data_IF_386867072972
#
_entry.id   IF_386867072972
#
_cell.length_a   1.000
_cell.length_b   1.000
_cell.length_c   1.000
_cell.angle_alpha   90.00
_cell.angle_beta   90.00
_cell.angle_gamma   90.00
#
_symmetry.space_group_name_H-M   'P 1'
#
loop_
_entity.id
_entity.type
_entity.pdbx_description
1 polymer ?
#
# COMPACT_ATOMS: atom_id res chain seq x y z
N UNK A 1 8.37 30.58 -14.65
CA UNK A 1 7.26 29.40 -14.50
C UNK A 1 6.32 29.38 -13.43
N UNK A 2 7.47 30.30 -12.18
CA UNK A 2 5.71 30.39 -10.67
C UNK A 2 5.01 31.65 -11.09
N UNK A 3 5.45 32.47 -11.93
CA UNK A 3 4.70 33.92 -12.40
C UNK A 3 3.81 33.11 -13.32
N UNK A 4 3.59 32.08 -14.30
CA UNK A 4 2.74 31.61 -14.68
C UNK A 4 1.86 30.54 -14.16
N UNK A 5 2.01 29.96 -12.52
CA UNK A 5 1.54 29.48 -11.69
C UNK A 5 0.44 30.54 -11.34
N UNK A 6 0.98 31.68 -11.13
CA UNK A 6 0.18 32.70 -10.62
C UNK A 6 -0.48 33.40 -11.56
N UNK A 7 -0.21 33.58 -12.62
CA UNK A 7 -1.25 34.62 -13.84
C UNK A 7 -1.80 33.63 -14.65
N UNK A 8 -1.68 32.60 -14.80
CA UNK A 8 -2.56 31.46 -16.00
C UNK A 8 -3.06 30.39 -15.21
N UNK A 9 -4.17 30.52 -14.41
CA UNK A 9 -4.33 29.27 -13.51
C UNK A 9 -4.71 28.09 -14.51
N UNK A 10 -5.36 28.28 -15.72
CA UNK A 10 -5.71 27.29 -16.60
C UNK A 10 -5.25 26.16 -16.80
N UNK A 11 -3.98 26.27 -16.56
CA UNK A 11 -3.10 25.13 -17.00
C UNK A 11 -1.67 24.91 -15.65
N UNK A 12 -2.17 25.18 -14.27
CA UNK A 12 -1.73 24.73 -12.99
C UNK A 12 -1.05 23.63 -13.14
N UNK A 13 -2.05 22.49 -13.23
CA UNK A 13 -1.01 21.37 -12.59
C UNK A 13 -0.09 20.96 -13.92
N UNK A 14 -0.20 21.23 -15.04
CA UNK A 14 1.30 21.68 -16.00
C UNK A 14 2.31 22.07 -15.41
N UNK A 15 1.70 23.70 -14.99
CA UNK A 15 2.91 24.35 -14.11
C UNK A 15 3.48 23.46 -13.24
N UNK A 16 2.53 22.80 -12.47
CA UNK A 16 3.74 22.25 -11.21
C UNK A 16 4.04 21.79 -11.74
N UNK A 17 3.98 20.29 -12.61
CA UNK A 17 4.59 19.39 -12.99
C UNK A 17 6.22 20.05 -13.84
N UNK A 18 5.83 20.54 -14.72
CA UNK A 18 6.83 20.88 -15.23
C UNK A 18 7.86 22.29 -14.19
N UNK A 19 7.70 22.53 -13.28
CA UNK A 19 8.57 23.08 -11.90
C UNK A 19 9.08 21.81 -11.30
N UNK A 20 8.92 20.52 -11.27
CA UNK A 20 9.17 19.66 -10.88
C UNK A 20 10.43 18.90 -11.71
N UNK A 21 9.96 18.78 -13.11
CA UNK A 21 10.80 18.01 -14.09
C UNK A 21 12.26 19.23 -14.31
N UNK A 22 11.92 20.64 -14.43
CA UNK A 22 12.81 21.49 -14.08
C UNK A 22 13.89 21.99 -13.24
N UNK A 23 13.45 21.23 -11.72
CA UNK A 23 14.39 21.32 -10.83
C UNK A 23 14.97 19.53 -10.51
N UNK A 24 14.57 18.73 -11.35
CA UNK A 24 15.23 17.22 -11.65
C UNK A 24 16.15 17.64 -12.62
N UNK A 25 16.02 18.01 -13.38
CA UNK A 25 17.15 18.39 -14.42
C UNK A 25 18.12 19.16 -13.95
N UNK A 26 18.01 20.35 -13.64
CA UNK A 26 18.66 21.24 -12.78
C UNK A 26 19.59 20.38 -11.30
N UNK A 27 19.30 19.45 -10.65
CA UNK A 27 19.60 18.81 -9.72
C UNK A 27 20.46 17.55 -10.78
N UNK A 28 20.19 16.87 -11.89
CA UNK A 28 20.52 15.85 -12.64
C UNK A 28 22.06 16.50 -12.95
N UNK A 29 22.06 17.27 -13.77
CA UNK A 29 23.14 18.38 -14.05
C UNK A 29 24.09 18.75 -13.26
N UNK A 30 23.68 18.80 -12.45
CA UNK A 30 24.47 18.99 -10.70
C UNK A 30 25.26 17.39 -10.50
N UNK A 31 26.50 17.81 -11.22
CA UNK A 31 27.55 16.43 -10.64
C UNK A 31 28.76 16.35 -9.40
N UNK A 32 28.81 17.94 -9.45
CA UNK A 32 30.04 18.18 -8.35
C UNK A 32 29.74 18.35 -7.30
N UNK A 33 28.72 19.54 -6.88
CA UNK A 33 28.02 19.91 -5.57
C UNK A 33 26.98 18.96 -5.52
N UNK A 34 27.23 17.89 -3.94
CA UNK A 34 26.54 17.06 -3.99
C UNK A 34 24.82 17.72 -3.11
N UNK A 35 25.35 19.50 -2.26
CA UNK A 35 24.51 20.03 -1.43
C UNK A 35 23.97 20.68 -2.40
N UNK A 36 24.38 21.13 -3.73
CA UNK A 36 23.22 21.86 -4.45
C UNK A 36 22.52 20.73 -5.35
N UNK A 37 22.87 19.68 -5.36
CA UNK A 37 21.97 18.53 -5.97
C UNK A 37 21.14 17.77 -4.44
N UNK A 38 21.31 17.62 -3.44
CA UNK A 38 20.63 17.81 -2.71
C UNK A 38 19.64 18.79 -2.83
N UNK A 39 19.70 19.98 -2.61
CA UNK A 39 18.86 21.27 -2.64
C UNK A 39 17.60 21.10 -3.58
N UNK A 40 18.07 20.84 -5.57
CA UNK A 40 17.66 20.89 -6.50
C UNK A 40 16.69 19.30 -6.20
N UNK A 41 17.52 18.31 -5.54
CA UNK A 41 16.10 16.96 -5.04
C UNK A 41 15.02 17.22 -4.29
N UNK A 42 15.49 17.99 -2.90
CA UNK A 42 14.16 18.98 -2.33
C UNK A 42 13.20 19.37 -3.03
N UNK A 43 13.51 20.26 -3.74
CA UNK A 43 12.88 21.20 -4.49
C UNK A 43 11.87 20.41 -5.82
N UNK A 44 12.54 19.90 -6.31
CA UNK A 44 11.86 18.72 -7.34
C UNK A 44 10.64 17.42 -6.58
N UNK A 45 10.96 17.02 -5.25
CA UNK A 45 10.41 16.46 -4.55
C UNK A 45 8.91 17.38 -4.15
N UNK A 46 9.20 18.37 -3.46
CA UNK A 46 8.10 19.48 -3.58
C UNK A 46 7.22 19.46 -4.30
N UNK A 47 7.73 19.87 -5.62
CA UNK A 47 6.55 19.70 -6.75
C UNK A 47 6.44 18.89 -7.30
N UNK A 48 6.33 18.04 -7.27
CA UNK A 48 6.01 16.17 -7.97
C UNK A 48 5.28 16.19 -6.43
N UNK A 49 5.65 16.34 -5.14
CA UNK A 49 4.37 16.14 -3.86
C UNK A 49 2.93 16.51 -4.27
N UNK A 50 3.25 18.30 -4.59
CA UNK A 50 2.16 18.98 -5.29
C UNK A 50 1.44 18.29 -6.28
N UNK A 51 1.72 18.43 -7.16
CA UNK A 51 1.36 16.83 -8.76
C UNK A 51 0.43 16.18 -8.17
N UNK A 52 0.90 15.24 -6.87
CA UNK A 52 0.87 13.54 -7.09
C UNK A 52 -0.91 14.34 -5.87
N UNK A 53 -0.61 15.53 -5.00
CA UNK A 53 -1.99 15.73 -4.41
C UNK A 53 -3.38 16.57 -5.62
N UNK A 54 -2.65 16.86 -6.34
CA UNK A 54 -4.08 17.01 -6.88
C UNK A 54 -4.21 15.78 -8.31
N UNK A 55 -3.52 15.31 -8.49
CA UNK A 55 -3.56 14.21 -9.24
C UNK A 55 -2.70 12.78 -9.04
N UNK A 56 -3.57 12.77 -7.71
CA UNK A 56 -3.25 11.36 -7.20
C UNK A 56 -3.16 9.73 -7.74
N UNK A 57 -3.80 9.54 -8.87
CA UNK A 57 -4.25 8.62 -9.34
C UNK A 57 -3.31 8.50 -10.89
N UNK A 58 -2.46 9.75 -11.18
CA UNK A 58 -1.69 9.30 -12.11
C UNK A 58 0.29 8.34 -11.74
N UNK A 59 -0.19 7.78 -12.21
CA UNK A 59 1.57 6.26 -12.15
C UNK A 59 2.32 7.33 -12.44
N UNK A 60 2.10 8.58 -12.87
CA UNK A 60 3.86 8.71 -13.57
C UNK A 60 4.33 9.87 -12.50
N UNK A 61 3.79 10.45 -12.00
CA UNK A 61 3.65 11.54 -11.11
C UNK A 61 4.69 10.42 -9.83
N UNK A 62 4.10 9.69 -9.38
CA UNK A 62 4.50 8.32 -8.64
C UNK A 62 6.27 7.91 -9.05
N UNK A 63 6.37 7.86 -10.51
CA UNK A 63 7.19 7.44 -10.96
C UNK A 63 8.65 8.47 -10.38
N UNK A 64 8.28 9.67 -10.83
CA UNK A 64 9.31 11.08 -10.59
C UNK A 64 9.89 10.73 -9.56
N UNK A 65 8.71 10.80 -8.30
CA UNK A 65 9.02 10.48 -7.26
C UNK A 65 9.98 9.00 -6.63
N UNK A 66 9.71 7.99 -7.24
CA UNK A 66 10.36 6.80 -7.07
C UNK A 66 11.90 7.26 -7.92
N UNK A 67 12.08 8.40 -8.57
CA UNK A 67 13.97 8.36 -8.90
C UNK A 67 14.18 9.01 -7.63
N UNK A 68 13.52 10.16 -7.20
CA UNK A 68 13.99 11.32 -6.14
C UNK A 68 14.06 10.57 -5.38
N UNK A 69 13.74 9.07 -4.85
CA UNK A 69 14.00 8.27 -3.21
C UNK A 69 14.82 8.04 -3.29
N UNK A 70 16.03 7.92 -4.28
CA UNK A 70 17.80 7.58 -3.85
C UNK A 70 18.31 8.24 -2.86
N UNK A 71 19.06 7.81 -1.98
CA UNK A 71 19.22 6.71 -2.19
C UNK A 71 18.16 5.16 -1.27
N UNK A 72 17.20 5.86 -0.85
CA UNK A 72 16.40 4.72 -0.43
C UNK A 72 15.78 3.90 -0.68
N UNK A 73 16.38 2.46 -0.61
CA UNK A 73 15.56 1.64 -1.91
C UNK A 73 14.30 1.13 -1.42
N UNK A 74 14.10 1.48 0.15
CA UNK A 74 12.47 1.14 0.39
C UNK A 74 11.37 2.37 -0.27
N UNK A 75 11.57 2.98 -0.40
CA UNK A 75 10.91 4.68 -0.24
C UNK A 75 10.95 4.31 -2.14
N UNK A 76 12.10 3.85 -2.93
CA UNK A 76 12.05 3.95 -4.12
C UNK A 76 11.04 2.50 -4.93
N UNK A 77 10.84 1.59 -3.69
CA UNK A 77 10.16 0.64 -4.38
C UNK A 77 9.15 0.59 -4.51
N UNK A 78 8.63 1.10 -3.30
CA UNK A 78 6.91 2.05 -2.92
C UNK A 78 6.78 2.82 -3.87
N UNK A 79 7.40 3.73 -4.22
CA UNK A 79 7.12 4.96 -5.40
C UNK A 79 6.94 3.91 -6.85
N UNK A 80 7.81 3.46 -7.52
CA UNK A 80 7.55 2.96 -8.25
C UNK A 80 6.37 1.65 -8.47
N UNK A 81 6.50 0.69 -7.39
CA UNK A 81 4.84 -0.05 -7.35
C UNK A 81 3.81 0.68 -7.42
N UNK A 82 3.84 1.82 -6.50
CA UNK A 82 2.66 2.61 -6.64
C UNK A 82 2.48 2.77 -7.81
N UNK A 83 2.69 3.38 -8.82
CA UNK A 83 3.27 3.95 -10.21
C UNK A 83 2.74 3.29 -11.22
N UNK A 84 2.77 2.28 -11.02
CA UNK A 84 2.55 0.57 -11.56
C UNK A 84 1.27 0.56 -11.15
N UNK A 85 0.49 0.45 -10.15
CA UNK A 85 -1.10 0.17 -9.69
C UNK A 85 -1.81 1.13 -9.15
N UNK A 86 -1.58 2.35 -9.74
CA UNK A 86 -2.36 3.45 -10.08
C UNK A 86 -3.41 3.46 -10.64
N UNK A 87 -4.53 4.44 -10.47
CA UNK A 87 -6.18 3.89 -11.73
C UNK A 87 -5.02 4.59 -12.83
N UNK A 88 -4.13 5.35 -13.31
CA UNK A 88 -3.79 5.60 -14.34
C UNK A 88 -2.07 5.50 -14.20
N UNK A 89 -1.71 4.00 -14.38
CA UNK A 89 -0.83 3.59 -14.37
C UNK A 89 0.23 4.10 -15.12
N UNK A 90 1.72 3.96 -15.59
CA UNK A 90 2.71 4.74 -16.07
C UNK A 90 3.62 3.11 -16.39
N UNK A 91 3.11 2.52 -17.38
CA UNK A 91 3.95 1.51 -18.22
C UNK A 91 5.97 1.86 -18.35
N UNK A 92 6.15 3.12 -18.40
CA UNK A 92 7.93 3.19 -18.51
C UNK A 92 8.00 2.91 -17.22
N UNK A 93 7.05 2.70 -15.96
CA UNK A 93 8.06 2.48 -14.68
C UNK A 93 8.86 1.08 -14.74
N UNK A 94 8.19 -0.18 -15.57
CA UNK A 94 8.61 -1.67 -15.73
C UNK A 94 9.82 -1.42 -16.34
N UNK A 95 10.36 -0.34 -17.07
CA UNK A 95 11.96 -0.29 -17.53
C UNK A 95 12.33 -0.15 -16.37
N UNK A 96 12.15 1.08 -15.50
CA UNK A 96 13.37 2.29 -14.71
C UNK A 96 13.18 1.04 -13.67
N UNK A 97 12.36 0.67 -12.51
CA UNK A 97 12.34 -0.62 -11.63
C UNK A 97 13.25 -1.38 -11.90
N UNK A 98 13.80 -1.50 -12.69
CA UNK A 98 14.88 -2.67 -13.29
C UNK A 98 16.12 -2.38 -12.92
N UNK A 99 16.14 -0.88 -12.80
CA UNK A 99 17.66 -0.37 -12.31
C UNK A 99 17.71 -0.01 -10.48
N UNK A 100 16.31 -0.17 -9.81
CA UNK A 100 16.65 -0.82 -8.16
C UNK A 100 16.91 -2.45 -8.04
N UNK A 101 16.12 -3.17 -9.02
CA UNK A 101 16.23 -4.92 -9.04
C UNK A 101 17.70 -5.12 -9.59
N UNK A 102 18.08 -4.95 -10.52
CA UNK A 102 19.38 -5.81 -11.07
C UNK A 102 20.17 -5.37 -10.21
N UNK A 103 20.93 -4.67 -9.82
CA UNK A 103 22.34 -4.41 -8.62
C UNK A 103 21.89 -5.01 -7.59
N UNK A 104 20.75 -5.81 -7.03
CA UNK A 104 20.37 -6.02 -5.69
C UNK A 104 20.54 -7.78 -5.86
N UNK A 105 19.95 -8.13 -7.08
CA UNK A 105 19.93 -9.65 -7.79
C UNK A 105 21.48 -9.98 -8.16
N UNK A 106 22.60 -8.82 -8.41
CA UNK A 106 23.55 -9.87 -9.20
C UNK A 106 24.34 -10.15 -8.24
N UNK A 107 24.22 -10.53 -6.79
CA UNK A 107 25.17 -10.72 -5.69
C UNK A 107 25.75 -9.72 -4.75
N UNK A 108 26.35 -10.30 -4.03
CA UNK A 108 27.25 -9.13 -2.33
C UNK A 108 27.67 -8.85 -3.39
N UNK A 109 26.91 -7.37 -2.92
CA UNK A 109 28.03 -5.66 -3.31
C UNK A 109 28.18 -5.63 -1.64
N UNK A 110 29.63 -4.60 -1.24
CA UNK A 110 29.13 -3.75 -0.06
C UNK A 110 28.43 -2.77 -0.20
N UNK A 111 26.63 -3.43 -0.03
CA UNK A 111 25.95 -2.47 0.39
C UNK A 111 25.59 -1.75 1.69
N UNK A 112 25.49 -0.67 1.36
CA UNK A 112 25.10 0.80 2.49
C UNK A 112 24.05 0.16 3.01
N UNK A 113 23.30 -0.43 3.05
CA UNK A 113 21.49 -0.60 2.98
C UNK A 113 21.48 -1.62 4.14
N UNK A 114 20.13 -1.68 4.79
CA UNK A 114 20.00 -2.24 6.13
C UNK A 114 19.23 -3.76 5.52
N UNK A 115 20.39 -5.37 5.74
CA UNK A 115 20.09 -6.10 4.89
C UNK A 115 18.48 -6.79 4.57
N UNK A 116 18.11 -6.49 5.53
CA UNK A 116 16.23 -7.04 5.53
C UNK A 116 15.52 -6.52 4.70
N UNK A 117 16.27 -4.99 4.28
CA UNK A 117 15.53 -4.14 3.59
C UNK A 117 16.19 -5.06 1.79
N UNK A 118 16.85 -5.08 1.58
CA UNK A 118 17.75 -5.37 0.46
C UNK A 118 17.52 -6.76 0.61
N UNK A 119 16.77 -7.97 1.10
CA UNK A 119 16.30 -8.90 1.17
C UNK A 119 15.01 -8.88 0.59
N UNK A 120 14.14 -7.58 0.96
CA UNK A 120 12.89 -6.95 0.82
C UNK A 120 12.59 -6.52 -0.43
N UNK A 121 13.71 -5.67 -1.13
CA UNK A 121 13.29 -5.38 -2.69
C UNK A 121 13.90 -6.53 -3.34
N UNK A 122 14.66 -7.24 -3.22
CA UNK A 122 15.22 -8.57 -3.99
C UNK A 122 14.43 -9.67 -3.98
N UNK A 123 13.33 -9.55 -3.10
CA UNK A 123 12.26 -10.45 -3.34
C UNK A 123 11.04 -9.91 -3.98
N UNK A 124 10.76 -8.90 -4.20
CA UNK A 124 10.23 -7.88 -5.13
C UNK A 124 11.20 -8.36 -6.44
N UNK A 125 11.90 -8.16 -6.39
CA UNK A 125 12.59 -8.35 -8.08
C UNK A 125 12.36 -9.56 -8.41
N UNK A 126 12.85 -10.62 -7.70
CA UNK A 126 12.16 -12.07 -8.33
C UNK A 126 10.76 -12.01 -8.91
N UNK A 127 9.91 -12.10 -7.62
CA UNK A 127 8.51 -11.74 -8.41
C UNK A 127 8.02 -10.46 -9.45
N UNK A 128 8.43 -9.54 -9.24
CA UNK A 128 8.43 -8.82 -10.49
C UNK A 128 8.86 -9.59 -11.96
N UNK A 129 10.11 -9.97 -11.79
CA UNK A 129 10.83 -10.83 -12.99
C UNK A 129 10.00 -12.38 -13.56
N UNK A 130 8.81 -12.60 -12.42
CA UNK A 130 8.14 -13.72 -12.32
C UNK A 130 8.97 -14.77 -12.47
N UNK A 131 10.30 -15.11 -11.56
CA UNK A 131 10.90 -15.83 -11.06
C UNK A 131 10.21 -16.58 -9.55
N UNK A 132 9.40 -17.52 -9.37
CA UNK A 132 9.40 -17.92 -8.20
C UNK A 132 9.59 -18.84 -7.58
N UNK A 133 11.08 -19.40 -7.70
CA UNK A 133 12.25 -19.80 -7.80
C UNK A 133 12.88 -20.24 -5.91
N UNK A 134 13.43 -21.14 -5.51
CA UNK A 134 14.19 -21.28 -4.48
C UNK A 134 15.10 -19.54 -4.03
N UNK A 135 15.11 -18.97 -5.45
CA UNK A 135 15.93 -17.53 -5.31
C UNK A 135 15.05 -16.71 -4.44
N UNK A 136 13.50 -16.82 -5.09
CA UNK A 136 12.41 -15.93 -4.63
C UNK A 136 12.23 -16.44 -3.22
N UNK A 137 11.87 -17.50 -2.62
CA UNK A 137 11.68 -18.43 -1.81
C UNK A 137 12.95 -17.84 -0.30
N UNK A 138 13.86 -17.71 -0.86
CA UNK A 138 15.20 -17.21 -0.03
C UNK A 138 15.24 -16.00 0.60
N UNK A 139 14.60 -14.94 -0.61
CA UNK A 139 15.03 -13.80 -0.25
C UNK A 139 13.84 -13.37 1.05
N UNK A 140 12.54 -13.78 0.42
CA UNK A 140 10.95 -13.72 1.35
C UNK A 140 11.68 -13.68 2.69
N UNK A 141 11.94 -15.45 2.79
CA UNK A 141 12.27 -16.38 4.49
C UNK A 141 13.74 -15.23 4.70
N UNK A 142 14.63 -15.12 4.25
CA UNK A 142 15.26 -14.13 4.87
C UNK A 142 14.77 -12.78 5.26
N UNK A 143 14.08 -12.14 4.42
CA UNK A 143 13.29 -10.97 5.09
C UNK A 143 12.07 -11.34 6.35
N UNK A 144 11.18 -12.23 5.79
CA UNK A 144 10.18 -12.11 7.14
C UNK A 144 11.01 -12.76 8.41
N UNK A 145 11.88 -13.56 8.41
CA UNK A 145 12.64 -13.92 9.60
C UNK A 145 13.41 -12.86 10.64
N UNK A 146 14.00 -11.61 9.48
CA UNK A 146 14.36 -10.63 10.06
C UNK A 146 13.37 -9.04 10.60
N UNK A 147 12.07 -9.56 9.82
CA UNK A 147 11.56 -8.25 9.95
C UNK A 147 11.11 -7.70 11.13
N UNK A 148 10.43 -8.94 12.35
CA UNK A 148 10.73 -8.91 14.01
C UNK A 148 12.02 -7.73 14.52
N UNK A 149 12.68 -8.27 14.23
CA UNK A 149 14.22 -7.18 14.90
C UNK A 149 14.39 -6.06 14.28
N UNK A 150 13.79 -5.76 12.83
CA UNK A 150 14.00 -4.62 12.26
C UNK A 150 12.77 -3.77 13.00
N UNK A 151 11.63 -3.87 12.88
CA UNK A 151 10.39 -3.49 13.14
C UNK A 151 11.11 -2.52 14.77
N UNK A 152 11.62 -3.17 15.88
CA UNK A 152 12.30 -2.72 16.90
C UNK A 152 13.31 -1.66 16.50
N UNK A 153 13.91 -2.27 15.70
CA UNK A 153 15.02 -1.42 15.91
C UNK A 153 15.23 0.35 15.05
N UNK A 154 13.81 0.33 14.27
CA UNK A 154 14.14 1.29 13.47
C UNK A 154 12.81 2.38 14.23
N UNK A 155 12.04 1.68 15.18
CA UNK A 155 11.29 2.08 15.80
C UNK A 155 9.95 3.45 15.56
N UNK A 156 10.23 4.34 15.65
CA UNK A 156 9.66 5.26 15.39
C UNK A 156 9.14 5.19 13.56
N UNK A 157 10.66 4.94 13.04
CA UNK A 157 10.64 5.29 11.73
C UNK A 157 9.43 4.58 11.13
N UNK A 158 9.50 3.14 11.88
CA UNK A 158 8.49 2.03 11.16
C UNK A 158 7.17 2.31 10.81
N UNK A 159 6.30 2.94 11.28
CA UNK A 159 5.38 3.87 10.77
C UNK A 159 5.35 3.80 9.34
N UNK A 160 6.29 4.98 8.90
CA UNK A 160 6.25 5.19 7.26
C UNK A 160 7.15 3.89 6.93
N UNK A 161 7.96 3.67 7.11
CA UNK A 161 8.10 1.95 6.21
C UNK A 161 7.47 1.20 6.27
N UNK A 162 6.75 0.49 7.05
CA UNK A 162 5.27 -0.36 7.40
C UNK A 162 4.26 0.13 5.98
N UNK A 163 3.93 1.36 5.75
CA UNK A 163 3.63 1.54 4.82
C UNK A 163 3.54 1.27 3.33
N UNK A 164 5.06 1.66 3.22
CA UNK A 164 5.87 1.12 2.16
C UNK A 164 6.26 0.15 1.75
N UNK A 165 6.28 -0.97 2.29
CA UNK A 165 6.18 -2.53 2.87
C UNK A 165 5.12 -3.06 2.43
N UNK A 166 3.64 -2.71 2.81
CA UNK A 166 2.45 -3.18 3.27
C UNK A 166 2.36 -2.49 1.39
N UNK A 167 1.83 -1.30 1.14
CA UNK A 167 1.95 -0.81 -0.16
C UNK A 167 2.70 -1.62 -1.18
N UNK A 168 4.00 -1.95 -1.10
CA UNK A 168 4.88 -2.84 -2.07
C UNK A 168 4.08 -4.26 -2.06
N UNK A 169 3.95 -4.97 -0.98
CA UNK A 169 3.52 -6.57 -0.89
C UNK A 169 1.89 -6.41 -1.30
N UNK A 170 1.11 -5.12 -1.33
CA UNK A 170 -0.09 -5.13 -1.80
C UNK A 170 -0.40 -5.25 -3.62
N UNK A 171 0.86 -4.69 -3.90
CA UNK A 171 1.14 -4.32 -5.39
C UNK A 171 1.85 -5.53 -5.95
N UNK A 172 2.16 -6.47 -5.22
CA UNK A 172 2.39 -7.80 -5.20
C UNK A 172 1.57 -8.70 -5.82
N UNK A 173 0.23 -8.61 -5.00
CA UNK A 173 -0.89 -9.01 -4.62
C UNK A 173 -1.97 -9.00 -6.24
N UNK A 174 -1.82 -7.93 -6.69
CA UNK A 174 -2.06 -7.04 -7.66
C UNK A 174 -1.00 -7.33 -8.75
N UNK A 175 0.01 -8.03 -8.87
CA UNK A 175 0.53 -8.51 -9.84
C UNK A 175 1.26 -7.09 -10.87
N UNK A 176 1.83 -6.53 -9.70
CA UNK A 176 2.25 -5.26 -10.77
C UNK A 176 1.80 -4.19 -11.74
N UNK A 177 0.35 -4.43 -11.87
CA UNK A 177 -0.77 -4.20 -13.01
C UNK A 177 -0.06 -5.18 -14.06
N UNK A 178 0.31 -6.21 -14.28
CA UNK A 178 0.70 -6.61 -15.22
C UNK A 178 -0.36 -7.20 -16.36
N UNK A 179 -0.45 -6.85 -17.90
CA UNK A 179 -1.94 -6.90 -18.48
C UNK A 179 -2.52 -8.05 -18.05
N UNK A 180 -2.71 -9.03 -18.01
CA UNK A 180 -2.82 -10.31 -17.33
C UNK A 180 -3.57 -10.94 -16.16
N UNK A 181 -3.03 -9.56 -14.90
CA UNK A 181 -3.28 -9.24 -13.86
C UNK A 181 -4.95 -10.09 -13.94
N UNK A 182 -5.16 -10.63 -12.26
CA UNK A 182 -5.92 -11.40 -11.91
C UNK A 182 -6.91 -10.28 -11.58
N UNK A 183 -6.52 -9.33 -10.61
CA UNK A 183 -7.55 -8.74 -9.56
C UNK A 183 -7.99 -6.90 -10.01
N UNK A 184 -6.54 -6.25 -10.45
CA UNK A 184 -6.69 -4.94 -10.67
C UNK A 184 -7.83 -4.41 -11.69
N UNK A 185 -8.51 -5.01 -12.94
CA UNK A 185 -9.78 -5.08 -13.41
C UNK A 185 -10.61 -4.88 -12.48
N UNK A 186 -10.81 -5.96 -11.51
CA UNK A 186 -11.88 -6.06 -10.53
C UNK A 186 -12.47 -4.71 -9.92
N UNK A 187 -11.13 -4.08 -9.45
CA UNK A 187 -11.44 -2.42 -9.11
C UNK A 187 -11.65 -1.27 -10.26
N UNK A 188 -11.69 -1.47 -11.01
CA UNK A 188 -11.84 -0.71 -12.08
C UNK A 188 -13.75 -0.67 -12.60
N UNK A 189 -14.40 -0.90 -11.36
CA UNK A 189 -15.79 -0.75 -11.49
C UNK A 189 -16.31 0.57 -11.61
N UNK A 190 -16.94 0.87 -12.99
CA UNK A 190 -18.08 2.39 -12.57
C UNK A 190 -18.61 2.56 -11.22
N UNK A 191 -18.55 3.92 -10.43
CA UNK A 191 -19.16 4.26 -9.57
C UNK A 191 -20.03 3.46 -9.47
N UNK A 192 -20.34 3.05 -8.26
CA UNK A 192 -21.43 2.32 -7.90
C UNK A 192 -22.42 3.78 -7.77
N UNK A 193 -23.59 3.35 -8.18
CA UNK A 193 -24.62 4.25 -8.19
C UNK A 193 -25.18 4.50 -6.65
N UNK A 194 -25.24 5.75 -6.30
CA UNK A 194 -25.47 6.20 -4.78
C UNK A 194 -26.75 5.09 -3.84
N UNK A 195 -27.31 4.69 -4.89
CA UNK A 195 -28.55 3.63 -4.25
C UNK A 195 -28.12 1.99 -3.74
N UNK A 196 -26.95 2.10 -3.86
CA UNK A 196 -26.33 0.43 -3.65
C UNK A 196 -25.58 0.77 -2.01
N UNK A 197 -25.53 0.21 -1.07
CA UNK A 197 -24.35 0.13 0.12
C UNK A 197 -23.77 -0.71 0.04
N UNK A 198 -22.36 -0.05 0.78
CA UNK A 198 -21.36 -1.60 0.60
C UNK A 198 -21.23 -2.76 0.64
N UNK A 199 -22.79 -2.75 1.62
CA UNK A 199 -22.94 -4.33 2.01
C UNK A 199 -23.95 -5.17 0.93
N UNK A 200 -24.62 -4.45 0.16
CA UNK A 200 -24.93 -4.96 -1.06
C UNK A 200 -23.96 -5.37 -1.98
N UNK A 201 -22.83 -4.93 -2.35
CA UNK A 201 -21.85 -5.06 -3.33
C UNK A 201 -21.16 -6.20 -2.54
N UNK A 202 -20.74 -6.50 -1.09
CA UNK A 202 -19.98 -7.34 -0.63
C UNK A 202 -21.03 -8.60 -0.96
N UNK A 203 -22.38 -8.49 -0.39
CA UNK A 203 -23.62 -9.55 -0.53
C UNK A 203 -23.73 -10.20 -2.03
N UNK A 204 -23.24 -9.48 -3.12
CA UNK A 204 -23.07 -9.78 -4.21
C UNK A 204 -21.53 -10.28 -4.56
N UNK A 205 -20.66 -10.42 -4.00
CA UNK A 205 -19.33 -10.39 -4.34
C UNK A 205 -19.49 -12.30 -3.60
N UNK A 206 -19.57 -12.19 -2.47
CA UNK A 206 -19.61 -13.17 -1.72
C UNK A 206 -20.97 -14.22 -2.44
N UNK A 207 -21.38 -14.11 -3.18
CA UNK A 207 -21.77 -15.09 -3.86
C UNK A 207 -21.06 -16.46 -4.82
N UNK A 208 -19.97 -15.49 -5.62
CA UNK A 208 -18.99 -15.89 -6.23
C UNK A 208 -17.55 -16.65 -5.91
N UNK A 209 -17.13 -16.73 -3.77
CA UNK A 209 -16.95 -17.49 -3.06
C UNK A 209 -16.91 -19.13 -2.76
N UNK A 210 -16.01 -19.71 -2.52
CA UNK A 210 -16.02 -20.73 -2.05
C UNK A 210 -16.84 -20.62 -0.63
N UNK A 211 -17.80 -21.25 -0.24
CA UNK A 211 -18.89 -21.22 0.42
C UNK A 211 -17.36 -22.16 2.08
N UNK A 212 -17.67 -20.90 3.13
CA UNK A 212 -16.65 -20.93 4.20
C UNK A 212 -16.86 -22.26 4.80
N UNK A 213 -17.62 -23.15 4.83
CA UNK A 213 -18.43 -24.18 5.44
C UNK A 213 -17.65 -25.64 4.45
N UNK A 214 -16.70 -25.54 3.12
CA UNK A 214 -15.87 -26.25 2.53
C UNK A 214 -14.61 -25.56 2.90
N UNK A 215 -13.54 -25.92 4.01
CA UNK A 215 -12.43 -25.73 3.75
C UNK A 215 -11.66 -25.98 2.64
N UNK A 216 -11.80 -27.42 2.39
CA UNK A 216 -10.65 -28.39 0.97
C UNK A 216 -11.02 -27.26 0.45
N UNK A 217 -12.44 -27.50 -0.08
CA UNK A 217 -12.60 -26.32 -1.82
C UNK A 217 -11.39 -24.87 -1.43
N UNK A 218 -11.90 -24.35 -0.47
CA UNK A 218 -11.09 -22.79 -0.04
C UNK A 218 -9.52 -23.05 -0.26
N UNK A 219 -9.00 -24.13 0.48
CA UNK A 219 -7.28 -24.41 0.09
C UNK A 219 -7.20 -25.10 -1.31
N UNK A 220 -7.94 -25.93 -1.86
CA UNK A 220 -8.01 -26.12 -3.24
C UNK A 220 -8.05 -25.03 -4.33
N UNK A 221 -8.89 -24.36 -4.32
CA UNK A 221 -8.89 -23.43 -4.85
C UNK A 221 -7.59 -22.09 -4.72
N UNK A 222 -7.11 -22.06 -3.73
CA UNK A 222 -6.01 -21.02 -3.58
C UNK A 222 -4.92 -21.97 -3.84
N UNK A 223 -4.52 -23.13 -3.52
CA UNK A 223 -3.24 -24.11 -4.31
C UNK A 223 -3.22 -24.27 -5.91
N UNK A 224 -4.78 -24.24 -6.87
CA UNK A 224 -4.57 -23.61 -7.63
C UNK A 224 -3.77 -22.74 -8.23
N UNK A 225 -4.09 -21.72 -7.53
CA UNK A 225 -3.36 -20.24 -8.09
C UNK A 225 -1.92 -20.51 -8.57
N UNK A 226 -1.06 -21.47 -7.60
CA UNK A 226 0.25 -21.59 -7.81
C UNK A 226 0.46 -22.97 -8.96
N UNK A 227 -0.14 -23.61 -9.42
CA UNK A 227 -0.19 -24.57 -10.42
C UNK A 227 -1.14 -23.78 -12.10
N UNK A 228 -1.32 -22.77 -11.64
CA UNK A 228 -1.33 -21.67 -12.82
C UNK A 228 -0.34 -21.37 -13.68
N UNK A 229 -1.01 -20.65 -14.93
CA UNK A 229 0.37 -20.22 -15.47
C UNK A 229 0.37 -18.94 -15.07
N UNK A 230 1.38 -17.99 -15.33
CA UNK A 230 2.67 -17.23 -14.82
C UNK A 230 2.11 -16.48 -14.11
N UNK A 231 0.49 -16.15 -14.24
CA UNK A 231 0.31 -14.70 -13.44
C UNK A 231 -0.67 -15.43 -12.34
N UNK A 232 -1.40 -15.97 -12.23
CA UNK A 232 -2.05 -16.27 -10.87
C UNK A 232 -1.00 -16.97 -10.06
N UNK A 233 0.20 -17.23 -10.31
CA UNK A 233 1.35 -17.42 -9.52
C UNK A 233 2.14 -16.52 -8.89
N UNK A 234 1.89 -15.44 -9.52
CA UNK A 234 2.22 -14.24 -8.73
C UNK A 234 1.12 -13.47 -7.81
N UNK A 235 0.31 -13.59 -8.01
CA UNK A 235 -1.00 -13.69 -6.87
C UNK A 235 -0.48 -14.36 -5.50
N UNK A 236 -0.52 -15.62 -6.00
CA UNK A 236 -0.53 -16.72 -4.92
C UNK A 236 0.87 -16.30 -3.48
N UNK A 237 1.83 -16.48 -4.75
CA UNK A 237 3.05 -15.62 -4.02
C UNK A 237 3.09 -14.44 -3.15
N UNK A 238 2.58 -13.46 -3.63
CA UNK A 238 2.28 -11.61 -3.53
C UNK A 238 1.40 -12.13 -2.37
N UNK A 239 0.30 -12.89 -2.49
CA UNK A 239 -0.39 -13.01 -0.78
C UNK A 239 0.46 -13.62 0.55
N UNK A 240 0.94 -14.84 0.35
CA UNK A 240 1.82 -15.38 0.77
C UNK A 240 2.74 -14.41 1.80
N UNK A 241 3.24 -13.94 0.76
CA UNK A 241 4.77 -12.43 1.11
C UNK A 241 3.80 -11.71 1.98
N UNK A 242 2.78 -11.17 1.61
CA UNK A 242 1.56 -10.30 2.21
C UNK A 242 1.25 -10.64 3.53
N UNK A 243 0.43 -11.36 3.51
CA UNK A 243 -0.10 -11.74 4.97
C UNK A 243 0.83 -12.40 6.01
N UNK A 244 1.97 -13.11 5.22
CA UNK A 244 3.32 -13.56 6.58
C UNK A 244 3.77 -12.17 7.06
N UNK A 245 3.97 -11.58 5.98
CA UNK A 245 4.57 -9.99 6.38
C UNK A 245 3.78 -9.43 7.60
N UNK A 246 2.41 -9.03 7.44
CA UNK A 246 1.15 -9.22 8.66
C UNK A 246 1.08 -9.87 9.70
N UNK A 247 1.67 -11.37 9.13
CA UNK A 247 1.27 -12.14 10.81
C UNK A 247 2.48 -11.72 11.49
N UNK A 248 4.10 -11.47 11.10
CA UNK A 248 5.05 -10.91 12.10
C UNK A 248 4.52 -9.30 12.39
N UNK A 249 4.46 -8.67 11.74
CA UNK A 249 3.75 -7.12 12.23
C UNK A 249 2.16 -7.33 13.67
N UNK A 250 1.22 -8.20 13.19
CA UNK A 250 0.64 -8.69 14.33
C UNK A 250 1.54 -9.33 15.89
N UNK A 251 2.64 -10.15 15.76
CA UNK A 251 3.53 -10.59 17.07
C UNK A 251 3.96 -9.40 17.54
N UNK A 252 4.01 -8.16 16.97
CA UNK A 252 4.53 -6.87 17.57
C UNK A 252 3.68 -6.49 18.56
N UNK A 253 2.58 -7.02 19.44
CA UNK A 253 2.14 -6.70 20.42
C UNK A 253 2.02 -5.18 21.20
N UNK A 254 1.34 -4.50 21.15
CA UNK A 254 1.65 -3.26 21.58
C UNK A 254 2.04 -2.10 21.23
N UNK A 255 3.14 -2.72 20.17
CA UNK A 255 3.85 -1.68 19.34
C UNK A 255 3.07 -0.75 18.22
N UNK A 256 2.90 0.45 18.17
CA UNK A 256 2.05 1.21 17.88
C UNK A 256 2.14 1.50 16.67
N UNK A 257 3.77 1.71 16.28
CA UNK A 257 4.65 1.81 14.81
C UNK A 257 3.48 0.84 13.73
N UNK A 258 3.14 -0.41 14.52
CA UNK A 258 3.04 -0.82 13.25
C UNK A 258 1.02 -0.52 12.99
N UNK A 259 0.74 0.28 13.50
CA UNK A 259 -0.75 0.77 13.32
C UNK A 259 -0.85 1.55 12.22
N UNK A 260 -0.22 2.29 11.16
CA UNK A 260 -0.40 2.25 10.10
C UNK A 260 -0.25 1.65 8.95
N UNK A 261 0.53 0.17 8.87
CA UNK A 261 0.54 -0.98 8.09
C UNK A 261 -0.73 -2.06 8.39
N UNK A 262 -1.02 -1.58 10.01
CA UNK A 262 -2.53 -2.50 10.07
C UNK A 262 -3.59 -2.17 9.50
N UNK A 263 -3.49 -0.75 9.32
CA UNK A 263 -4.59 -0.05 9.00
C UNK A 263 -4.55 -0.29 7.28
N UNK A 264 -3.83 -0.50 6.67
CA UNK A 264 -3.91 -0.80 5.03
C UNK A 264 -3.84 -2.18 5.11
N UNK A 265 -3.62 -2.80 5.69
CA UNK A 265 -3.94 -4.25 5.59
C UNK A 265 -5.24 -4.54 5.54
N UNK A 266 -5.70 -3.75 6.63
CA UNK A 266 -7.00 -4.30 6.64
C UNK A 266 -8.27 -3.49 5.79
N UNK A 267 -7.51 -1.92 5.17
CA UNK A 267 -8.23 -1.37 4.20
C UNK A 267 -8.36 -1.93 2.84
N UNK A 268 -7.11 -2.91 2.97
CA UNK A 268 -6.98 -3.56 1.11
C UNK A 268 -8.04 -4.95 1.66
N UNK A 269 -8.01 -5.72 2.66
CA UNK A 269 -8.69 -6.42 2.75
C UNK A 269 -10.12 -6.50 2.72
N UNK A 270 -10.33 -5.47 3.25
CA UNK A 270 -11.97 -4.81 2.80
C UNK A 270 -12.87 -4.43 1.62
N UNK A 271 -11.11 -3.84 0.89
CA UNK A 271 -11.61 -3.38 -0.27
C UNK A 271 -11.66 -4.55 -1.54
N UNK A 272 -10.42 -5.86 -1.00
CA UNK A 272 -10.63 -7.71 -1.87
C UNK A 272 -12.22 -8.01 -1.56
N UNK A 273 -12.57 -7.98 -0.41
CA UNK A 273 -14.05 -8.20 -0.17
C UNK A 273 -15.35 -7.94 -0.66
N UNK A 274 -14.54 -7.23 -1.52
CA UNK A 274 -15.57 -6.46 -2.42
C UNK A 274 -15.62 -6.72 -4.03
N UNK A 275 -15.13 -7.89 -4.23
CA UNK A 275 -14.61 -8.73 -5.78
C UNK A 275 -14.84 -10.05 -5.19
N UNK A 276 -14.86 -10.02 -6.87
CA UNK A 276 -15.39 -11.67 -7.45
C UNK A 276 -14.27 -12.77 -6.83
N UNK A 277 -12.84 -12.52 -7.04
CA UNK A 277 -12.05 -13.01 -6.77
C UNK A 277 -10.88 -12.93 -5.71
N UNK A 278 -10.95 -11.79 -5.15
CA UNK A 278 -10.31 -11.42 -4.13
C UNK A 278 -9.70 -12.21 -2.85
N UNK A 279 -11.50 -12.66 -2.19
CA UNK A 279 -11.17 -13.35 -1.42
C UNK A 279 -10.28 -14.97 -1.71
N UNK A 280 -10.70 -15.29 -2.49
CA UNK A 280 -10.21 -16.49 -3.11
C UNK A 280 -8.63 -16.62 -3.74
N UNK A 281 -7.79 -15.25 -3.46
CA UNK A 281 -6.58 -15.46 -3.55
C UNK A 281 -5.89 -14.75 -2.15
N UNK A 282 -6.46 -14.54 -0.92
CA UNK A 282 -6.00 -13.99 0.22
C UNK A 282 -6.47 -14.69 1.50
N UNK A 283 -8.05 -15.78 1.28
CA UNK A 283 -8.61 -15.74 2.28
C UNK A 283 -7.68 -16.59 3.38
N UNK A 284 -7.11 -17.94 3.06
CA UNK A 284 -6.59 -19.07 3.57
C UNK A 284 -4.94 -18.37 3.70
N UNK A 285 -4.36 -17.34 3.88
CA UNK A 285 -3.09 -17.27 4.28
C UNK A 285 -3.52 -15.68 5.08
N UNK A 286 -4.64 -15.07 5.27
CA UNK A 286 -4.61 -14.27 6.20
C UNK A 286 -4.73 -14.79 7.53
N UNK A 287 -3.53 -13.94 8.45
CA UNK A 287 -3.68 -14.34 9.79
C UNK A 287 -4.80 -13.73 11.00
N UNK A 288 -6.33 -14.64 10.32
CA UNK A 288 -7.35 -13.63 11.01
C UNK A 288 -7.18 -14.08 12.67
N UNK A 289 -6.66 -14.98 13.29
CA UNK A 289 -6.89 -15.44 14.24
C UNK A 289 -5.58 -14.44 15.25
N UNK A 290 -4.49 -13.83 14.73
CA UNK A 290 -3.86 -12.61 15.22
C UNK A 290 -4.46 -11.08 14.72
N UNK A 291 -5.03 -10.74 13.96
CA UNK A 291 -5.89 -9.76 13.80
C UNK A 291 -6.64 -9.31 14.34
N UNK A 292 -7.57 -10.59 15.06
CA UNK A 292 -8.32 -10.16 16.26
C UNK A 292 -7.42 -9.84 17.58
N UNK A 293 -6.82 -10.77 17.75
CA UNK A 293 -6.01 -10.87 19.02
C UNK A 293 -6.08 -9.26 19.17
N UNK A 294 -4.93 -8.77 18.14
CA UNK A 294 -4.32 -7.41 17.87
C UNK A 294 -4.76 -6.06 18.15
N UNK A 295 -6.30 -6.31 17.92
CA UNK A 295 -7.57 -5.13 17.66
C UNK A 295 -7.95 -5.57 18.86
N UNK A 296 -8.14 -6.92 19.58
CA UNK A 296 -8.50 -6.58 20.55
C UNK A 296 -7.71 -5.93 21.61
N UNK A 297 -6.90 -5.68 21.36
CA UNK A 297 -5.52 -5.01 22.14
C UNK A 297 -5.68 -3.40 22.19
N UNK A 298 -6.44 -3.06 20.77
CA UNK A 298 -6.95 -1.85 21.07
C UNK A 298 -7.80 -1.91 21.30
N UNK A 299 -8.58 -1.67 21.97
CA UNK A 299 -9.90 -1.36 22.47
C UNK A 299 -9.42 -0.05 23.81
N UNK A 300 -9.91 0.43 23.67
CA UNK A 300 -10.02 1.32 25.07
C UNK A 300 -10.93 2.20 25.50
N UNK A 301 -11.34 2.05 27.06
CA UNK A 301 -12.56 2.64 27.39
C UNK A 301 -13.55 3.38 26.85
N UNK A 302 -12.41 4.47 26.33
CA UNK A 302 -12.68 6.05 25.84
C UNK A 302 -13.32 6.02 24.64
N UNK A 303 -13.51 4.59 23.88
CA UNK A 303 -13.57 4.95 22.39
C UNK A 303 -15.15 5.07 22.40
N UNK A 304 -15.44 5.54 21.28
CA UNK A 304 -17.01 5.78 21.25
C UNK A 304 -17.30 4.32 20.34
N UNK A 305 -17.76 3.63 20.46
CA UNK A 305 -18.04 2.33 19.86
C UNK A 305 -19.23 2.77 18.58
N UNK A 306 -20.25 3.73 19.32
CA UNK A 306 -21.17 3.88 17.91
C UNK A 306 -20.59 4.68 16.65
N UNK A 307 -19.17 4.92 17.05
CA UNK A 307 -18.38 5.21 15.62
C UNK A 307 -17.56 4.19 14.90
N UNK A 308 -17.38 2.93 16.09
CA UNK A 308 -16.80 1.89 15.53
C UNK A 308 -17.41 1.11 14.69
N UNK A 309 -18.82 1.14 15.36
CA UNK A 309 -19.90 -0.63 15.04
C UNK A 309 -20.72 0.01 14.07
N UNK A 310 -20.74 1.82 13.67
CA UNK A 310 -21.20 2.56 12.23
C UNK A 310 -21.04 2.15 11.08
N UNK A 311 -22.04 2.34 10.34
CA UNK A 311 -22.02 1.66 8.80
C UNK A 311 -20.98 2.79 8.05
N UNK A 312 -21.21 4.18 8.57
CA UNK A 312 -20.20 5.36 7.77
C UNK A 312 -18.85 5.03 7.67
N UNK A 313 -17.71 5.62 6.97
CA UNK A 313 -16.38 5.62 7.14
C UNK A 313 -16.45 6.61 8.25
N UNK A 314 -15.61 5.83 9.66
CA UNK A 314 -15.05 6.52 10.79
C UNK A 314 -14.31 8.10 10.82
N UNK A 315 -15.26 9.08 11.21
CA UNK A 315 -14.96 10.43 11.10
C UNK A 315 -14.97 11.42 12.04
N UNK A 316 -14.18 12.03 12.92
CA UNK A 316 -14.81 12.92 14.07
C UNK A 316 -13.62 14.20 13.65
N UNK A 317 -13.95 15.17 14.39
CA UNK A 317 -13.15 16.65 14.31
C UNK A 317 -11.60 16.39 14.47
N UNK A 318 -11.32 15.21 15.10
CA UNK A 318 -9.92 14.98 15.46
C UNK A 318 -8.93 13.52 14.50
N UNK A 319 -9.86 13.00 13.52
CA UNK A 319 -9.93 12.05 12.94
C UNK A 319 -9.67 11.95 11.48
N UNK A 320 -9.85 13.14 10.95
CA UNK A 320 -10.17 12.96 9.14
C UNK A 320 -9.07 12.98 8.52
N UNK A 321 -7.89 13.12 8.79
CA UNK A 321 -6.78 12.50 7.27
C UNK A 321 -5.71 11.99 8.90
N UNK A 322 -5.66 10.56 8.00
CA UNK A 322 -3.67 10.06 8.24
C UNK A 322 -2.77 10.55 7.51
N UNK A 323 -1.67 10.53 7.78
CA UNK A 323 -0.70 10.31 6.92
C UNK A 323 -0.57 9.35 5.46
N UNK A 324 -0.91 8.12 5.96
CA UNK A 324 -0.79 6.81 4.91
C UNK A 324 -2.25 7.12 4.32
N UNK A 325 -3.01 7.52 4.52
CA UNK A 325 -4.39 7.78 3.23
C UNK A 325 -3.56 8.49 1.96
N UNK A 326 -2.99 9.53 2.28
CA UNK A 326 -2.08 10.02 1.38
C UNK A 326 -1.11 9.00 0.26
N UNK A 327 -0.56 8.55 1.39
CA UNK A 327 0.58 7.21 0.59
C UNK A 327 -0.05 6.51 -0.29
N UNK A 328 -1.72 6.30 -0.02
CA UNK A 328 -2.49 4.53 -0.85
C UNK A 328 -3.48 5.50 -1.74
N UNK A 329 -3.52 6.77 -1.38
CA UNK A 329 -4.28 7.62 -2.02
C UNK A 329 -4.13 7.30 -3.58
N UNK A 330 -5.13 6.96 -4.63
CA UNK A 330 -4.57 6.99 -6.53
C UNK A 330 -4.64 5.22 -6.68
N UNK A 331 -4.21 4.77 -5.72
CA UNK A 331 -4.40 2.99 -6.58
C UNK A 331 -5.39 2.79 -6.84
N UNK A 332 -5.01 1.85 -7.31
CA UNK A 332 -6.61 1.12 -8.21
C UNK A 332 -7.41 0.69 -7.06
N UNK A 333 -7.02 0.23 -6.08
CA UNK A 333 -8.21 -0.36 -5.14
C UNK A 333 -8.56 0.55 -4.01
N UNK A 334 -7.89 1.84 -3.77
CA UNK A 334 -7.72 2.87 -2.72
C UNK A 334 -8.94 3.61 -3.31
N UNK A 335 -9.36 3.68 -4.33
CA UNK A 335 -10.78 4.61 -4.82
C UNK A 335 -12.16 3.81 -4.23
N UNK A 336 -11.93 2.35 -3.79
CA UNK A 336 -13.24 1.72 -3.20
C UNK A 336 -13.44 1.58 -1.37
N UNK A 337 -12.33 2.49 -1.09
CA UNK A 337 -12.24 2.72 0.71
C UNK A 337 -12.58 3.96 1.19
N UNK A 338 -12.19 5.17 0.04
CA UNK A 338 -12.67 6.16 0.77
C UNK A 338 -14.10 6.98 0.45
N UNK A 339 -14.69 7.20 1.10
CA UNK A 339 -15.90 8.24 1.12
C UNK A 339 -15.34 9.58 -0.32
N UNK A 340 -16.62 9.59 -0.70
CA UNK A 340 -16.56 11.00 -1.85
C UNK A 340 -16.08 11.74 -1.11
N UNK A 341 -15.04 13.27 -1.92
CA UNK A 341 -14.60 14.08 -1.25
C UNK A 341 -14.17 13.87 0.28
N UNK A 342 -13.98 12.88 0.54
CA UNK A 342 -12.87 12.61 1.81
C UNK A 342 -11.75 13.17 1.49
N UNK A 343 -10.89 13.65 0.81
CA UNK A 343 -9.65 14.59 0.55
C UNK A 343 -10.47 15.85 0.54
N UNK A 344 -10.88 16.25 0.37
CA UNK A 344 -11.35 18.33 0.61
C UNK A 344 -11.28 18.56 1.70
N UNK A 345 -10.13 19.92 1.07
CA UNK A 345 -9.95 21.26 2.46
C UNK A 345 -8.47 19.88 3.45
N UNK A 346 -7.78 18.54 2.60
CA UNK A 346 -7.08 18.06 3.43
C UNK A 346 -5.83 18.76 3.80
N UNK A 347 -4.82 19.20 4.89
CA UNK A 347 -3.51 20.00 4.69
C UNK A 347 -2.70 19.32 3.38
N UNK A 348 -1.53 19.99 2.92
CA UNK A 348 -0.43 19.81 2.23
C UNK A 348 0.78 19.45 2.93
N UNK A 349 1.15 19.09 2.26
CA UNK A 349 2.97 19.20 2.76
C UNK A 349 3.33 19.77 4.07
N UNK A 350 3.38 21.27 3.20
CA UNK A 350 3.64 22.11 4.19
C UNK A 350 3.05 22.47 5.29
N UNK A 351 1.79 22.22 5.10
CA UNK A 351 0.75 22.10 6.44
C UNK A 351 0.64 21.43 7.85
N UNK A 352 2.23 20.62 7.65
CA UNK A 352 2.21 19.56 8.07
C UNK A 352 1.14 18.38 8.26
N UNK A 353 0.89 17.79 7.29
CA UNK A 353 -0.11 16.22 6.31
C UNK A 353 0.86 15.18 7.31
N UNK A 354 2.07 15.19 7.56
CA UNK A 354 2.77 14.09 7.74
C UNK A 354 3.12 14.22 8.87
N UNK A 355 3.14 15.14 9.86
CA UNK A 355 2.94 15.19 11.40
C UNK A 355 2.42 14.13 11.89
N UNK A 356 3.17 13.39 12.99
CA UNK A 356 2.64 12.86 13.58
C UNK A 356 2.30 12.97 14.97
N UNK A 357 1.02 13.66 15.36
CA UNK A 357 0.68 13.80 16.37
C UNK A 357 0.09 12.85 17.48
N UNK A 358 -0.07 12.88 18.07
CA UNK A 358 -0.95 11.69 19.42
C UNK A 358 -1.83 11.23 19.03
N UNK A 359 -2.90 12.47 18.61
CA UNK A 359 -4.43 11.91 18.60
C UNK A 359 -4.49 11.20 17.17
N UNK A 360 -3.53 10.94 16.31
CA UNK A 360 -3.63 10.38 15.27
C UNK A 360 -3.73 8.71 15.45
N UNK A 361 -3.21 8.58 16.59
CA UNK A 361 -2.78 7.34 17.00
C UNK A 361 -4.37 6.51 17.43
N UNK A 362 -5.20 7.52 17.68
CA UNK A 362 -6.58 7.68 18.49
C UNK A 362 -7.29 6.97 17.26
N UNK A 363 -7.00 7.94 15.97
CA UNK A 363 -7.85 7.96 14.62
C UNK A 363 -7.46 6.31 14.06
N UNK A 364 -6.05 6.05 14.22
CA UNK A 364 -6.04 4.78 13.42
C UNK A 364 -6.35 3.63 14.26
N UNK A 365 -6.81 4.12 15.76
CA UNK A 365 -7.44 2.71 16.52
C UNK A 365 -9.36 2.91 15.97
N UNK A 366 -9.74 3.82 15.74
CA UNK A 366 -11.12 4.12 14.92
C UNK A 366 -11.17 3.12 13.50
N UNK A 367 -10.35 3.36 12.44
CA UNK A 367 -9.93 2.84 11.55
C UNK A 367 -9.99 1.66 11.42
N UNK A 368 -8.41 1.23 12.41
CA UNK A 368 -8.50 -0.32 12.46
C UNK A 368 -9.83 -0.99 13.30
N UNK A 369 -10.37 -0.77 14.47
CA UNK A 369 -11.20 -1.53 14.87
C UNK A 369 -12.49 -1.24 14.24
N UNK A 370 -13.15 -0.42 13.36
CA UNK A 370 -14.38 -0.32 12.18
C UNK A 370 -13.62 -0.78 11.05
N UNK A 371 -12.87 -1.18 10.44
CA UNK A 371 -12.52 -2.35 9.67
C UNK A 371 -12.43 -3.35 9.85
N UNK A 372 -12.62 -3.92 11.43
CA UNK A 372 -12.31 -5.20 12.25
C UNK A 372 -13.91 -5.54 11.97
N UNK A 373 -15.08 -4.63 12.45
CA UNK A 373 -16.46 -5.20 12.77
C UNK A 373 -16.65 -5.11 10.91
N UNK A 374 -16.14 -3.95 10.33
CA UNK A 374 -17.07 -4.68 8.39
C UNK A 374 -16.06 -6.01 8.22
N UNK A 375 -14.76 -6.30 8.38
CA UNK A 375 -14.33 -7.56 7.84
C UNK A 375 -14.82 -8.54 8.98
N UNK A 376 -15.58 -8.85 9.60
CA UNK A 376 -16.42 -9.68 11.04
C UNK A 376 -17.64 -9.83 10.26
N UNK A 377 -18.36 -8.67 10.06
CA UNK A 377 -19.81 -8.88 9.40
C UNK A 377 -19.87 -9.86 7.97
N UNK A 378 -19.01 -9.34 7.16
CA UNK A 378 -18.47 -10.19 5.54
C UNK A 378 -17.45 -11.23 6.11
N UNK A 379 -16.90 -11.63 6.45
CA UNK A 379 -16.30 -12.82 7.24
C UNK A 379 -16.91 -13.83 8.19
N UNK A 380 -17.93 -13.22 8.69
CA UNK A 380 -18.34 -14.07 9.46
C UNK A 380 -18.17 -15.47 10.09
N UNK A 381 -18.34 -16.35 9.08
CA UNK A 381 -18.39 -17.61 8.65
C UNK A 381 -16.70 -18.34 9.34
N UNK A 382 -15.76 -17.37 9.45
CA UNK A 382 -14.06 -17.85 9.69
C UNK A 382 -14.20 -17.75 11.23
N UNK A 383 -14.61 -16.92 11.78
CA UNK A 383 -14.68 -16.62 13.40
C UNK A 383 -15.18 -17.54 14.30
N UNK A 384 -16.43 -18.37 13.88
CA UNK A 384 -17.34 -19.38 14.29
C UNK A 384 -16.55 -20.88 14.41
N UNK A 385 -15.68 -21.11 13.29
CA UNK A 385 -15.58 -22.17 13.10
C UNK A 385 -13.47 -22.35 13.20
N UNK A 386 -12.97 -21.64 14.04
CA UNK A 386 -11.45 -21.58 14.43
C UNK A 386 -11.01 -21.89 16.04
#
# INVERSE_FOLDING_TARGET
MTLLLETVPAFEETWIECLGDLSRYRMAVEESNLQDREVWGGVAKYWYNRAADRNPDVGRIQHHLAVLARPDILQQLFYYTKSLVSVRAFPGTRESILLLFNPLMKGPRVIHHHQIIADFVTAHGYLFGRDCSDRFVRSADNFLSGLDNYVGRVGAAFKIQGVYITSSNLAAMLEYASPDALLPTEFHQEPIPDSRSPEDVYQQASSHWASVNDPQKVASDFLALNDSQKSSRLVYYGSCLTFHALSVFLDQIGDKNIFPALHLSLAFLWCLSSTQTGMRCAELVVPWKKIVTFLNTMFLPLLDMSLVEGDGFPLSDETKWLPEDFFIRGQVWSQAYYPQSFFEGSPTEDNGRNIELPSLKISRMYRCLWLGVRLAKVCLQLLEGS
#
